data_IF_379998029426
#
_entry.id   IF_379998029426
#
_cell.length_a   1.000
_cell.length_b   1.000
_cell.length_c   1.000
_cell.angle_alpha   90.00
_cell.angle_beta   90.00
_cell.angle_gamma   90.00
#
_symmetry.space_group_name_H-M   'P 1'
#
loop_
_entity.id
_entity.type
_entity.pdbx_description
1 polymer ?
#
# COMPACT_ATOMS: atom_id res chain seq x y z
N UNK A 1 -23.98 58.11 5.21
CA UNK A 1 -24.74 57.30 4.22
C UNK A 1 -24.34 55.59 4.70
N UNK A 2 -23.22 55.79 5.37
CA UNK A 2 -22.08 54.30 5.60
C UNK A 2 -22.52 53.29 7.09
N UNK A 3 -23.24 53.54 7.65
CA UNK A 3 -23.31 53.22 8.86
C UNK A 3 -24.56 52.04 8.64
N UNK A 4 -25.98 51.92 7.70
CA UNK A 4 -26.90 50.76 7.46
C UNK A 4 -26.24 50.10 6.54
N UNK A 5 -25.18 50.53 5.41
CA UNK A 5 -24.33 49.25 4.68
C UNK A 5 -23.56 48.70 5.16
N UNK A 6 -23.06 48.73 6.24
CA UNK A 6 -22.66 48.36 7.27
C UNK A 6 -22.68 46.53 7.85
N UNK A 7 -24.13 47.53 8.50
CA UNK A 7 -25.00 46.62 9.59
C UNK A 7 -25.53 45.68 8.57
N UNK A 8 -25.67 45.91 7.38
CA UNK A 8 -26.48 45.01 6.22
C UNK A 8 -25.40 43.92 5.67
N UNK A 9 -24.00 44.41 5.69
CA UNK A 9 -22.89 43.48 5.52
C UNK A 9 -22.60 42.49 6.57
N UNK A 10 -22.47 42.87 7.78
CA UNK A 10 -22.52 41.90 8.80
C UNK A 10 -23.38 40.65 8.90
N UNK A 11 -24.82 41.48 8.91
CA UNK A 11 -26.16 40.64 9.25
C UNK A 11 -26.26 39.39 7.71
N UNK A 12 -25.40 40.27 6.40
CA UNK A 12 -25.25 39.40 5.27
C UNK A 12 -24.17 38.04 5.39
N UNK A 13 -22.92 38.37 6.08
CA UNK A 13 -22.28 37.66 6.41
C UNK A 13 -22.13 36.34 7.60
N UNK A 14 -23.51 36.88 8.61
CA UNK A 14 -23.84 36.31 9.36
C UNK A 14 -24.22 34.92 9.35
N UNK A 15 -25.13 35.33 8.26
CA UNK A 15 -26.34 34.30 7.83
C UNK A 15 -25.99 33.14 6.16
N UNK A 16 -25.18 34.10 5.54
CA UNK A 16 -24.79 33.35 4.54
C UNK A 16 -23.45 32.62 4.48
N UNK A 17 -22.47 32.63 5.52
CA UNK A 17 -21.59 31.68 6.31
C UNK A 17 -22.32 30.28 6.54
N UNK A 18 -23.11 30.32 7.62
CA UNK A 18 -23.64 29.18 8.29
C UNK A 18 -24.23 28.49 7.17
N UNK A 19 -25.38 29.37 5.99
CA UNK A 19 -26.07 28.51 5.29
C UNK A 19 -25.55 28.64 3.84
N UNK A 20 -24.28 28.80 3.76
CA UNK A 20 -23.59 28.37 2.57
C UNK A 20 -22.35 27.09 3.20
N UNK A 21 -22.05 27.02 4.52
CA UNK A 21 -21.58 26.01 4.80
C UNK A 21 -22.73 24.67 5.07
N UNK A 22 -24.37 24.77 5.61
CA UNK A 22 -24.91 23.74 5.55
C UNK A 22 -25.43 23.34 3.95
N UNK A 23 -25.63 24.30 2.99
CA UNK A 23 -25.84 23.98 1.77
C UNK A 23 -24.54 22.97 1.19
N UNK A 24 -23.25 23.55 1.20
CA UNK A 24 -22.30 22.75 1.07
C UNK A 24 -22.30 21.29 1.25
N UNK A 25 -22.55 21.41 3.02
CA UNK A 25 -22.58 20.29 3.46
C UNK A 25 -23.95 19.17 2.90
N UNK A 26 -24.52 19.35 2.49
CA UNK A 26 -25.64 18.71 2.08
C UNK A 26 -25.08 18.20 0.62
N UNK A 27 -24.69 19.39 -0.44
CA UNK A 27 -24.14 19.07 -1.63
C UNK A 27 -22.91 17.95 -1.88
N UNK A 28 -22.49 18.23 -0.23
CA UNK A 28 -21.52 17.30 -0.37
C UNK A 28 -21.60 15.90 0.09
N UNK A 29 -22.38 15.50 1.26
CA UNK A 29 -23.24 14.60 1.56
C UNK A 29 -24.41 13.83 0.45
N UNK A 30 -24.70 14.51 -0.56
CA UNK A 30 -25.84 14.35 -1.29
C UNK A 30 -25.27 13.35 -2.90
N UNK A 31 -23.91 14.46 -3.00
CA UNK A 31 -22.76 14.18 -4.01
C UNK A 31 -22.94 12.22 -3.70
N UNK A 32 -23.38 11.33 -4.71
CA UNK A 32 -23.82 10.12 -4.75
C UNK A 32 -21.80 10.05 -4.55
N UNK A 33 -21.16 9.16 -4.16
CA UNK A 33 -20.21 8.42 -4.41
C UNK A 33 -20.68 7.27 -5.68
N UNK A 34 -20.10 7.65 -7.00
CA UNK A 34 -20.68 6.71 -7.96
C UNK A 34 -20.30 5.66 -7.28
N UNK A 35 -21.20 4.14 -7.09
CA UNK A 35 -21.31 3.51 -7.22
C UNK A 35 -20.60 2.32 -8.37
N UNK A 36 -19.35 2.43 -8.17
CA UNK A 36 -18.42 1.82 -9.01
C UNK A 36 -19.67 0.28 -9.57
N UNK A 37 -20.48 0.43 -10.63
CA UNK A 37 -21.18 -0.89 -11.24
C UNK A 37 -20.00 -1.91 -11.56
N UNK A 38 -20.43 -2.77 -11.13
CA UNK A 38 -19.24 -4.25 -11.07
C UNK A 38 -19.33 -4.50 -12.78
N UNK A 39 -17.97 -4.87 -12.69
CA UNK A 39 -17.80 -4.89 -14.25
C UNK A 39 -18.53 -6.49 -14.54
N UNK A 40 -19.08 -6.30 -16.09
CA UNK A 40 -19.59 -7.16 -16.44
C UNK A 40 -18.18 -8.44 -16.91
N UNK A 41 -18.14 -9.22 -15.93
CA UNK A 41 -17.49 -10.02 -16.60
C UNK A 41 -17.69 -11.12 -18.05
N UNK A 42 -16.69 -10.60 -19.17
CA UNK A 42 -17.07 -11.50 -19.93
C UNK A 42 -15.67 -12.26 -20.50
N UNK A 43 -16.07 -13.48 -21.14
CA UNK A 43 -14.92 -14.65 -21.43
C UNK A 43 -13.96 -13.59 -22.33
N UNK A 44 -12.60 -14.31 -22.15
CA UNK A 44 -11.61 -13.41 -22.93
C UNK A 44 -11.59 -14.08 -24.94
N UNK A 45 -12.63 -14.56 -25.03
CA UNK A 45 -12.99 -15.19 -26.15
C UNK A 45 -13.93 -14.24 -26.69
N UNK A 46 -14.64 -12.91 -26.03
CA UNK A 46 -15.55 -12.42 -26.15
C UNK A 46 -14.69 -11.07 -26.35
N UNK A 47 -13.71 -10.70 -26.18
CA UNK A 47 -12.77 -9.06 -26.11
C UNK A 47 -12.84 -8.89 -27.87
N UNK A 48 -13.22 -7.57 -28.16
CA UNK A 48 -12.59 -7.18 -29.15
C UNK A 48 -10.94 -6.83 -28.90
N UNK A 49 -10.40 -6.61 -30.24
CA UNK A 49 -8.93 -6.11 -30.44
C UNK A 49 -8.65 -5.22 -29.74
N UNK A 50 -9.12 -4.76 -28.99
CA UNK A 50 -8.94 -2.91 -28.44
C UNK A 50 -8.51 -3.63 -27.04
N UNK A 51 -9.60 -4.20 -26.22
CA UNK A 51 -9.78 -4.53 -24.98
C UNK A 51 -9.08 -5.49 -24.85
N UNK A 52 -8.23 -6.62 -25.60
CA UNK A 52 -7.00 -6.99 -25.95
C UNK A 52 -5.61 -6.68 -25.63
N UNK A 53 -5.58 -5.53 -26.27
CA UNK A 53 -4.58 -4.94 -26.51
C UNK A 53 -4.54 -4.03 -25.38
N UNK A 54 -5.67 -3.69 -24.34
CA UNK A 54 -5.49 -3.10 -23.25
C UNK A 54 -5.15 -4.29 -21.75
N UNK A 55 -5.60 -5.43 -21.86
CA UNK A 55 -5.47 -7.00 -21.08
C UNK A 55 -4.13 -7.28 -21.46
N UNK A 56 -3.50 -6.86 -22.23
CA UNK A 56 -1.77 -7.86 -22.68
C UNK A 56 -0.88 -7.20 -21.44
N UNK A 57 -0.82 -5.92 -20.63
CA UNK A 57 0.08 -5.80 -19.65
C UNK A 57 -0.48 -6.42 -18.77
N UNK A 58 -1.72 -7.11 -18.24
CA UNK A 58 -2.42 -7.64 -17.16
C UNK A 58 -2.26 -9.01 -17.13
N UNK A 59 -1.74 -9.58 -18.26
CA UNK A 59 -1.54 -11.11 -18.27
C UNK A 59 0.22 -11.59 -17.50
N UNK A 60 -0.43 -12.50 -16.81
CA UNK A 60 0.83 -13.26 -15.92
C UNK A 60 2.55 -13.47 -17.17
N UNK A 61 3.60 -13.23 -16.38
CA UNK A 61 4.69 -13.05 -17.21
C UNK A 61 5.20 -13.90 -18.22
N UNK A 62 4.86 -15.51 -16.69
CA UNK A 62 5.21 -16.65 -17.75
C UNK A 62 4.40 -16.86 -18.80
N UNK A 63 3.42 -16.43 -19.19
CA UNK A 63 2.42 -16.25 -20.39
C UNK A 63 3.21 -15.65 -21.90
N UNK A 64 3.62 -14.63 -21.18
CA UNK A 64 4.48 -13.67 -22.16
C UNK A 64 5.68 -13.84 -22.54
N UNK A 65 6.58 -14.43 -21.41
CA UNK A 65 7.69 -14.47 -21.46
C UNK A 65 7.90 -15.89 -20.71
N UNK A 66 8.79 -16.92 -21.99
CA UNK A 66 8.76 -18.37 -21.45
C UNK A 66 9.85 -18.67 -20.62
N UNK A 67 11.22 -17.93 -20.26
CA UNK A 67 11.59 -17.98 -19.24
C UNK A 67 11.05 -17.91 -17.90
N UNK A 68 9.74 -17.19 -18.04
CA UNK A 68 9.32 -16.90 -16.12
C UNK A 68 8.56 -18.49 -15.97
N UNK A 69 8.94 -19.40 -15.35
CA UNK A 69 8.57 -20.41 -14.45
C UNK A 69 7.88 -20.36 -13.60
N UNK A 70 6.52 -21.02 -13.44
CA UNK A 70 5.75 -21.23 -12.28
C UNK A 70 5.64 -22.26 -11.04
N UNK A 71 5.95 -21.25 -10.10
CA UNK A 71 6.41 -22.23 -8.78
C UNK A 71 5.03 -22.42 -7.93
N UNK A 72 4.46 -23.42 -8.59
CA UNK A 72 3.66 -23.37 -7.32
C UNK A 72 3.68 -24.16 -6.09
N UNK A 73 4.70 -25.23 -5.92
CA UNK A 73 4.80 -25.86 -4.67
C UNK A 73 5.31 -24.54 -3.95
N UNK A 74 6.11 -23.25 -4.49
CA UNK A 74 6.49 -22.92 -3.45
C UNK A 74 5.14 -21.06 -3.20
N UNK A 75 4.37 -21.32 -3.71
CA UNK A 75 2.75 -21.12 -3.30
C UNK A 75 2.46 -21.86 -2.32
N UNK A 76 2.38 -23.29 -2.15
CA UNK A 76 2.15 -24.00 -1.28
C UNK A 76 2.96 -24.16 0.12
N UNK A 77 4.35 -23.95 -0.41
CA UNK A 77 5.05 -23.68 1.23
C UNK A 77 4.78 -22.19 1.88
N UNK A 78 4.63 -21.49 1.03
CA UNK A 78 4.50 -20.02 1.66
C UNK A 78 3.00 -19.79 2.53
N UNK A 79 1.88 -20.56 1.76
CA UNK A 79 0.93 -21.01 2.57
C UNK A 79 0.73 -21.66 3.74
N UNK A 80 1.68 -22.44 3.57
CA UNK A 80 1.58 -23.12 4.84
C UNK A 80 2.93 -22.69 5.91
N UNK A 81 3.35 -21.88 5.57
CA UNK A 81 4.43 -20.68 6.85
C UNK A 81 3.53 -19.53 7.13
N UNK A 82 2.51 -18.90 6.51
CA UNK A 82 1.88 -17.98 6.35
C UNK A 82 1.94 -17.57 7.88
N UNK A 83 0.99 -18.07 8.71
CA UNK A 83 0.74 -18.18 9.71
C UNK A 83 1.84 -17.64 11.04
N UNK A 84 2.98 -18.31 10.55
CA UNK A 84 4.11 -17.63 11.41
C UNK A 84 4.75 -16.25 10.48
N UNK A 85 4.90 -16.89 9.34
CA UNK A 85 5.70 -15.52 8.75
C UNK A 85 4.73 -14.43 9.15
N UNK A 86 3.96 -14.26 9.18
CA UNK A 86 2.46 -12.74 9.84
C UNK A 86 2.96 -12.58 11.13
N UNK A 87 3.14 -13.13 12.03
CA UNK A 87 3.50 -13.17 13.42
C UNK A 87 5.18 -12.30 13.59
N UNK A 88 5.95 -13.18 12.65
CA UNK A 88 7.15 -12.50 12.58
C UNK A 88 7.29 -11.18 11.74
N UNK A 89 6.60 -10.89 10.90
CA UNK A 89 6.39 -9.22 10.44
C UNK A 89 5.94 -8.24 11.05
N UNK A 90 4.87 -9.33 11.52
CA UNK A 90 4.04 -8.05 12.50
C UNK A 90 5.09 -7.40 13.65
N UNK A 91 5.37 -8.19 14.17
CA UNK A 91 6.89 -8.14 15.28
C UNK A 91 8.48 -7.10 14.64
N UNK A 92 8.70 -7.46 13.33
CA UNK A 92 9.63 -6.40 12.22
C UNK A 92 8.81 -4.80 12.69
N UNK A 93 7.49 -5.28 11.72
CA UNK A 93 6.84 -3.74 11.62
C UNK A 93 7.02 -2.82 13.11
N UNK A 94 6.29 -3.27 14.15
CA UNK A 94 6.07 -2.70 15.33
C UNK A 94 7.96 -2.36 15.58
N UNK A 95 8.30 -3.37 15.45
CA UNK A 95 10.54 -2.49 16.00
C UNK A 95 10.65 -1.47 14.73
N UNK A 96 10.69 -1.56 13.34
CA UNK A 96 10.72 -0.91 12.46
C UNK A 96 10.29 0.87 12.42
N UNK A 97 8.80 0.38 13.03
CA UNK A 97 8.04 2.14 13.15
C UNK A 97 7.73 2.58 14.65
N UNK A 98 8.31 2.03 15.51
CA UNK A 98 8.36 3.00 16.67
C UNK A 98 9.31 3.78 16.63
N UNK A 99 10.63 3.83 16.09
CA UNK A 99 11.45 5.04 16.19
C UNK A 99 10.97 6.36 15.17
N UNK A 100 10.60 5.63 14.23
CA UNK A 100 9.41 6.57 12.75
C UNK A 100 8.57 7.08 13.53
N UNK A 101 7.63 6.42 14.44
CA UNK A 101 6.60 7.39 15.15
C UNK A 101 6.72 8.37 16.32
N UNK A 102 8.13 8.14 17.23
CA UNK A 102 8.93 8.57 18.21
C UNK A 102 9.12 10.34 17.46
N UNK A 103 9.40 9.87 16.43
CA UNK A 103 9.76 11.68 15.33
C UNK A 103 8.48 12.12 15.42
N UNK A 104 7.44 11.92 15.31
CA UNK A 104 6.07 12.76 15.37
C UNK A 104 5.60 13.05 16.30
N UNK A 105 6.11 12.15 17.17
CA UNK A 105 4.96 12.57 18.91
C UNK A 105 6.05 13.67 19.42
N UNK A 106 4.75 14.32 19.88
CA UNK A 106 5.22 15.98 20.11
C UNK A 106 5.22 17.36 19.38
N UNK A 107 5.32 17.07 17.47
CA UNK A 107 4.77 17.41 16.53
C UNK A 107 3.38 17.55 16.52
N UNK A 108 2.87 18.62 15.91
CA UNK A 108 1.30 18.72 16.12
C UNK A 108 0.33 18.14 16.98
N UNK A 109 0.60 18.40 18.26
CA UNK A 109 0.32 18.10 18.92
C UNK A 109 -0.42 16.92 19.61
N UNK A 110 0.58 15.71 18.69
CA UNK A 110 0.40 13.74 19.14
C UNK A 110 1.06 13.99 20.41
N UNK A 111 0.22 13.07 21.05
CA UNK A 111 0.74 12.58 22.34
C UNK A 111 1.14 11.38 22.21
N UNK A 112 0.56 10.54 21.36
CA UNK A 112 1.06 8.81 21.60
C UNK A 112 0.33 8.15 20.05
N UNK A 113 1.44 7.58 19.55
CA UNK A 113 0.59 6.93 18.37
C UNK A 113 1.17 5.38 18.56
N UNK A 114 -0.34 4.41 18.71
CA UNK A 114 -0.05 3.35 19.08
C UNK A 114 -0.92 2.57 18.00
N UNK A 115 -0.52 1.26 17.73
CA UNK A 115 -1.20 0.45 16.93
C UNK A 115 -2.38 -0.48 18.22
N UNK A 116 -4.03 -0.69 17.74
CA UNK A 116 -4.57 -1.06 18.35
C UNK A 116 -4.72 -2.52 17.81
N UNK A 117 -4.59 -2.85 16.53
CA UNK A 117 -4.81 -4.15 15.43
C UNK A 117 -3.08 -4.30 14.70
N UNK A 118 -2.77 -4.86 14.12
CA UNK A 118 -1.86 -4.94 13.55
C UNK A 118 -1.93 -6.74 13.26
N UNK A 119 -2.46 -7.17 11.66
CA UNK A 119 -2.82 -8.50 11.38
C UNK A 119 -2.19 -8.10 9.91
N UNK A 120 -1.69 -8.73 9.07
CA UNK A 120 -1.54 -8.52 7.58
C UNK A 120 -2.77 -10.26 6.84
N UNK A 121 -3.32 -10.20 7.71
CA UNK A 121 -4.50 -11.17 7.27
C UNK A 121 -4.24 -12.63 6.82
N UNK A 122 -5.09 -13.32 6.51
CA UNK A 122 -5.00 -14.89 6.30
C UNK A 122 -4.63 -15.37 4.66
N UNK A 123 -4.37 -14.67 3.94
CA UNK A 123 -4.03 -14.52 2.42
C UNK A 123 -2.48 -14.31 2.29
N UNK A 124 -1.62 -15.48 1.85
CA UNK A 124 0.10 -14.70 1.49
C UNK A 124 -0.28 -14.01 0.44
N UNK A 125 1.45 -13.73 -0.16
CA UNK A 125 1.94 -12.97 -1.10
C UNK A 125 1.88 -14.24 -2.24
N UNK A 126 1.64 -14.40 -3.31
CA UNK A 126 1.56 -15.16 -4.52
C UNK A 126 2.74 -14.67 -5.22
N UNK A 127 3.94 -15.91 -5.31
CA UNK A 127 4.78 -15.57 -6.64
C UNK A 127 4.21 -16.54 -7.49
N UNK A 128 3.98 -15.29 -8.81
CA UNK A 128 3.41 -15.11 -9.98
C UNK A 128 4.14 -16.00 -11.38
N UNK A 129 5.44 -16.17 -10.76
CA UNK A 129 6.41 -16.43 -11.97
C UNK A 129 8.03 -16.07 -11.10
N UNK A 130 9.02 -17.13 -11.53
CA UNK A 130 10.64 -16.89 -11.19
C UNK A 130 11.23 -17.15 -12.33
N UNK A 131 12.39 -16.54 -12.33
CA UNK A 131 13.51 -16.88 -13.64
C UNK A 131 14.75 -16.24 -12.72
N UNK A 132 15.68 -17.40 -13.33
CA UNK A 132 16.78 -17.66 -12.75
C UNK A 132 17.38 -17.14 -13.79
N UNK A 133 18.95 -16.18 -14.02
CA UNK A 133 18.89 -15.94 -14.87
C UNK A 133 20.66 -16.75 -15.06
N UNK A 134 21.24 -16.72 -16.18
CA UNK A 134 22.39 -17.35 -16.21
C UNK A 134 23.61 -16.14 -16.22
N UNK A 135 24.60 -15.74 -15.89
CA UNK A 135 25.89 -14.94 -15.24
C UNK A 135 26.90 -15.64 -15.22
N UNK A 136 27.83 -14.96 -16.52
CA UNK A 136 29.11 -15.69 -16.34
C UNK A 136 30.17 -15.27 -15.28
N UNK A 137 29.42 -14.66 -14.09
CA UNK A 137 30.13 -14.35 -12.85
C UNK A 137 29.75 -15.33 -11.82
N UNK A 138 30.66 -15.58 -10.63
CA UNK A 138 30.10 -16.73 -9.88
C UNK A 138 29.25 -16.14 -8.82
N UNK A 139 27.76 -15.41 -9.33
CA UNK A 139 26.81 -14.99 -8.27
C UNK A 139 25.76 -15.81 -9.20
N UNK A 140 24.65 -16.11 -8.40
CA UNK A 140 23.41 -16.46 -8.94
C UNK A 140 22.13 -15.51 -8.65
N UNK A 141 21.76 -14.64 -9.80
CA UNK A 141 20.62 -14.08 -9.93
C UNK A 141 19.10 -14.92 -10.20
N UNK A 142 18.03 -14.03 -9.36
CA UNK A 142 16.90 -14.73 -9.48
C UNK A 142 15.87 -13.82 -9.56
N UNK A 143 14.96 -13.42 -10.63
CA UNK A 143 13.68 -12.16 -10.62
C UNK A 143 12.57 -12.93 -9.86
N UNK A 144 11.51 -12.60 -9.65
CA UNK A 144 10.40 -13.54 -9.13
C UNK A 144 9.36 -11.89 -8.88
N UNK A 145 8.05 -12.61 -9.24
CA UNK A 145 7.15 -11.61 -9.29
C UNK A 145 6.28 -11.87 -8.51
N UNK A 146 6.44 -10.56 -7.34
CA UNK A 146 5.11 -11.30 -6.29
C UNK A 146 3.78 -10.38 -6.27
N UNK A 147 3.03 -10.97 -6.07
CA UNK A 147 1.80 -10.08 -6.04
C UNK A 147 1.22 -10.61 -4.67
N UNK A 148 0.60 -9.17 -4.05
CA UNK A 148 -0.10 -9.75 -2.62
C UNK A 148 -1.24 -9.15 -2.82
N UNK A 149 -2.33 -9.92 -2.46
CA UNK A 149 -3.69 -8.94 -1.61
C UNK A 149 -4.62 -9.75 -0.83
N UNK A 150 -4.23 -9.01 0.06
CA UNK A 150 -4.60 -9.62 1.21
C UNK A 150 -5.24 -9.06 1.83
N UNK A 151 -6.02 -9.44 3.18
CA UNK A 151 -6.97 -8.88 4.26
C UNK A 151 -6.50 -8.03 5.60
N UNK A 152 -4.99 -7.39 5.12
CA UNK A 152 -4.96 -6.76 6.25
C UNK A 152 -5.57 -6.52 7.41
N UNK A 153 -5.62 -6.16 8.92
CA UNK A 153 -6.54 -5.20 9.17
C UNK A 153 -5.48 -4.66 10.40
N UNK A 154 -4.86 -3.56 9.79
CA UNK A 154 -3.89 -2.39 10.39
C UNK A 154 -4.80 -1.49 11.32
N UNK A 155 -4.68 -1.20 12.45
CA UNK A 155 -5.85 -0.19 13.41
C UNK A 155 -4.58 0.88 13.81
N UNK A 156 -4.35 1.96 13.73
CA UNK A 156 -3.26 2.89 14.81
C UNK A 156 -4.69 4.11 14.96
N UNK A 157 -4.05 4.27 16.61
CA UNK A 157 -4.78 5.01 17.48
C UNK A 157 -3.75 6.54 17.59
N UNK A 158 -4.25 6.89 16.88
CA UNK A 158 -3.52 8.50 17.58
C UNK A 158 -4.27 9.39 18.50
N UNK A 159 -3.53 10.01 19.43
CA UNK A 159 -3.74 10.50 20.32
C UNK A 159 -3.28 12.21 20.42
N UNK A 160 -4.43 13.24 20.31
CA UNK A 160 -4.22 14.09 19.86
C UNK A 160 -4.79 15.25 20.71
N UNK A 161 -4.10 15.77 21.42
CA UNK A 161 -4.34 16.64 22.58
C UNK A 161 -5.64 15.84 23.10
N UNK A 162 -6.74 15.45 23.50
CA UNK A 162 -7.82 15.06 24.15
C UNK A 162 -8.55 14.00 23.68
N UNK A 163 -8.27 14.00 22.01
CA UNK A 163 -9.06 12.92 21.00
C UNK A 163 -8.20 11.90 20.96
N UNK A 164 -8.90 10.96 20.82
CA UNK A 164 -8.47 9.52 20.19
C UNK A 164 -9.00 9.78 18.71
N UNK A 165 -8.21 9.37 17.93
CA UNK A 165 -8.69 9.04 16.21
C UNK A 165 -7.95 7.84 15.98
N UNK A 166 -8.79 7.04 15.19
CA UNK A 166 -8.50 5.70 14.92
C UNK A 166 -8.34 5.64 13.11
N UNK A 167 -7.31 5.10 12.95
CA UNK A 167 -6.93 5.17 11.27
C UNK A 167 -6.75 3.76 10.85
N UNK A 168 -7.77 3.52 10.47
CA UNK A 168 -7.49 2.09 9.90
C UNK A 168 -6.86 2.05 7.93
N UNK A 169 -6.06 0.64 7.89
CA UNK A 169 -5.54 0.68 6.87
C UNK A 169 -6.56 -0.83 6.36
N UNK A 170 -6.97 -1.11 5.10
CA UNK A 170 -8.32 -2.03 4.51
C UNK A 170 -7.50 -1.96 2.72
N UNK A 171 -7.47 -2.62 2.35
CA UNK A 171 -7.53 -3.42 1.11
C UNK A 171 -6.06 -2.90 0.44
N UNK A 172 -5.45 -3.64 1.47
CA UNK A 172 -3.57 -3.38 0.40
C UNK A 172 -3.06 -4.61 -0.45
N UNK A 173 -2.67 -3.94 -1.75
CA UNK A 173 -2.40 -4.67 -2.62
C UNK A 173 -1.00 -4.16 -3.53
N UNK A 174 -0.07 -5.28 -2.86
CA UNK A 174 1.75 -5.16 -3.08
C UNK A 174 1.81 -6.05 -4.41
N UNK A 175 2.33 -5.40 -5.71
CA UNK A 175 3.11 -5.83 -6.67
C UNK A 175 4.23 -5.11 -6.62
N UNK A 176 4.98 -6.52 -6.35
CA UNK A 176 6.82 -6.05 -6.53
C UNK A 176 7.50 -7.07 -7.32
N UNK A 177 8.04 -6.89 -8.09
CA UNK A 177 9.51 -7.49 -9.00
C UNK A 177 10.86 -7.94 -8.24
N UNK A 178 11.02 -8.76 -7.28
CA UNK A 178 12.21 -8.23 -6.66
C UNK A 178 13.49 -9.35 -7.44
N UNK A 179 14.65 -8.93 -7.73
CA UNK A 179 15.39 -9.33 -8.05
C UNK A 179 16.55 -9.81 -6.78
N UNK A 180 17.01 -11.30 -6.36
CA UNK A 180 18.02 -11.51 -5.37
C UNK A 180 19.11 -12.37 -6.22
N UNK A 181 20.12 -11.14 -5.59
CA UNK A 181 21.34 -11.98 -6.16
C UNK A 181 22.18 -12.31 -5.07
N UNK A 182 22.44 -14.03 -4.85
CA UNK A 182 23.55 -14.37 -3.54
C UNK A 182 25.05 -14.65 -4.75
N UNK A 183 26.05 -13.42 -3.95
CA UNK A 183 27.01 -13.34 -4.77
C UNK A 183 28.13 -12.69 -3.47
N UNK A 184 29.52 -12.86 -3.60
CA UNK A 184 30.06 -14.39 -4.36
C UNK A 184 29.79 -15.30 -3.89
N UNK A 185 29.51 -16.37 -4.59
CA UNK A 185 29.53 -17.52 -4.58
C UNK A 185 30.65 -18.53 -3.78
N UNK A 186 30.44 -19.23 -3.03
CA UNK A 186 31.68 -19.46 -1.88
C UNK A 186 31.63 -20.86 -2.16
N UNK A 187 32.49 -21.80 -1.88
CA UNK A 187 32.48 -23.66 -2.12
C UNK A 187 32.30 -24.01 -0.12
N UNK A 188 31.70 -22.83 0.64
CA UNK A 188 31.54 -23.27 2.37
C UNK A 188 30.09 -23.12 2.49
N UNK A 189 29.26 -24.36 2.95
CA UNK A 189 27.93 -23.57 3.32
C UNK A 189 27.41 -22.79 3.73
N UNK A 190 26.57 -21.65 3.17
CA UNK A 190 25.61 -21.65 2.63
C UNK A 190 25.91 -21.87 1.07
N UNK A 191 27.16 -21.37 0.76
CA UNK A 191 27.60 -21.61 -0.84
C UNK A 191 27.93 -20.11 -1.34
N UNK A 192 27.18 -19.36 -0.39
CA UNK A 192 27.25 -17.61 -0.90
C UNK A 192 27.88 -16.70 0.22
N UNK A 193 28.09 -15.38 0.09
CA UNK A 193 28.96 -14.61 0.95
C UNK A 193 27.66 -13.77 1.38
N UNK A 194 26.96 -13.28 0.61
CA UNK A 194 25.74 -12.11 0.34
C UNK A 194 24.83 -12.41 -0.03
N UNK A 195 23.68 -12.16 0.35
CA UNK A 195 22.23 -11.71 -0.62
C UNK A 195 22.17 -10.61 -0.53
N UNK A 196 22.19 -9.97 -1.96
CA UNK A 196 21.95 -8.16 -2.39
C UNK A 196 19.90 -8.71 -3.05
N UNK A 197 19.24 -7.93 -2.08
CA UNK A 197 17.61 -7.75 -2.76
C UNK A 197 17.68 -6.47 -3.55
N UNK A 198 17.00 -5.98 -4.45
CA UNK A 198 16.90 -5.19 -5.53
C UNK A 198 15.43 -4.95 -5.94
N UNK A 199 14.95 -3.90 -6.34
CA UNK A 199 13.74 -4.22 -6.84
C UNK A 199 13.86 -3.62 -8.40
N UNK A 200 13.45 -4.46 -9.45
CA UNK A 200 13.66 -4.27 -10.92
C UNK A 200 12.75 -2.65 -11.43
N UNK A 201 11.93 -2.51 -10.53
CA UNK A 201 10.83 -1.37 -10.69
C UNK A 201 10.18 -0.77 -9.67
N UNK A 202 9.60 0.33 -9.19
CA UNK A 202 9.03 0.47 -8.28
C UNK A 202 8.07 -0.24 -8.01
N UNK A 203 7.38 -0.65 -6.45
CA UNK A 203 6.54 -2.03 -6.54
C UNK A 203 5.34 -0.73 -6.78
N UNK A 204 4.48 -1.45 -7.28
CA UNK A 204 2.83 -0.73 -7.25
C UNK A 204 1.98 -1.25 -5.62
N UNK A 205 1.75 -0.53 -4.61
CA UNK A 205 0.92 -0.59 -3.16
C UNK A 205 0.18 0.36 -3.61
N UNK A 206 -1.00 -0.22 -3.57
CA UNK A 206 -2.21 0.39 -3.64
C UNK A 206 -3.39 -0.13 -2.33
N UNK A 207 -3.82 1.06 -1.53
CA UNK A 207 -4.34 0.90 0.16
C UNK A 207 -5.23 1.53 0.28
N UNK A 208 -6.26 1.25 1.12
CA UNK A 208 -7.67 2.23 1.46
C UNK A 208 -7.11 2.61 3.24
N UNK A 209 -7.92 3.85 3.16
CA UNK A 209 -7.81 4.60 4.63
C UNK A 209 -9.36 4.65 4.81
N UNK A 210 -9.54 3.94 6.19
CA UNK A 210 -10.78 4.34 6.96
C UNK A 210 -10.03 5.25 8.24
N UNK A 211 -11.09 6.47 8.16
CA UNK A 211 -11.26 6.84 9.86
C UNK A 211 -12.09 7.07 10.49
N UNK A 212 -12.07 6.23 11.80
CA UNK A 212 -13.37 6.11 12.66
C UNK A 212 -13.50 7.32 13.42
N UNK A 213 -14.38 8.43 12.88
CA UNK A 213 -14.95 9.52 12.72
C UNK A 213 -15.55 10.35 11.85
N UNK A 214 -15.09 10.02 10.69
CA UNK A 214 -15.51 10.80 9.76
C UNK A 214 -14.47 10.39 8.32
N UNK A 215 -15.04 10.27 7.15
CA UNK A 215 -14.61 10.11 6.09
C UNK A 215 -13.11 10.69 5.75
N UNK A 216 -11.98 9.97 5.75
CA UNK A 216 -10.33 10.30 5.07
C UNK A 216 -10.31 11.23 4.00
N UNK A 217 -12.04 11.19 2.70
CA UNK A 217 -12.08 11.72 1.50
C UNK A 217 -12.48 13.26 1.65
N UNK A 218 -12.48 13.44 2.98
CA UNK A 218 -13.33 15.01 3.43
C UNK A 218 -12.33 15.85 4.02
N UNK A 219 -10.93 15.16 4.19
CA UNK A 219 -9.80 16.40 4.70
C UNK A 219 -9.26 16.67 4.00
N UNK A 220 -9.18 18.32 2.89
CA UNK A 220 -8.49 18.22 2.20
C UNK A 220 -6.74 18.49 2.31
N UNK A 221 -5.91 18.01 2.06
CA UNK A 221 -4.67 18.03 2.14
C UNK A 221 -3.73 16.59 2.69
N UNK A 222 -4.51 15.89 3.85
CA UNK A 222 -4.02 14.41 4.03
C UNK A 222 -4.03 13.51 2.76
N UNK A 223 -4.71 13.58 1.71
CA UNK A 223 -4.30 12.97 0.82
C UNK A 223 -3.38 12.81 0.57
N UNK A 224 -3.18 14.32 -0.10
CA UNK A 224 -1.92 14.34 -0.55
C UNK A 224 0.25 14.06 -0.37
N UNK A 225 -0.25 13.77 0.83
CA UNK A 225 1.02 13.47 2.02
C UNK A 225 1.29 12.16 1.92
N UNK A 226 0.16 11.49 2.07
CA UNK A 226 0.08 9.80 1.81
C UNK A 226 0.52 9.15 0.52
N UNK A 227 0.23 10.07 -0.53
CA UNK A 227 0.29 9.48 -1.74
C UNK A 227 1.64 10.35 -2.40
N UNK A 228 2.04 11.19 -2.09
CA UNK A 228 2.87 12.09 -2.67
C UNK A 228 4.67 11.63 -2.30
N UNK A 229 4.80 10.50 -0.96
CA UNK A 229 6.03 9.95 -0.54
C UNK A 229 6.34 8.91 -0.66
N UNK A 230 6.33 8.26 -2.22
CA UNK A 230 7.38 7.21 -2.57
C UNK A 230 8.39 7.49 -3.08
N UNK A 231 9.02 7.88 -2.05
CA UNK A 231 10.81 8.14 -2.25
C UNK A 231 11.92 7.28 -0.95
N UNK A 232 11.59 6.69 -0.85
CA UNK A 232 12.07 5.64 -0.02
C UNK A 232 11.48 4.21 0.22
N UNK A 233 11.86 3.50 -1.38
CA UNK A 233 12.24 2.45 -1.62
C UNK A 233 13.06 1.75 -2.61
N UNK A 234 14.51 2.70 -2.72
CA UNK A 234 15.51 2.02 -3.35
C UNK A 234 16.20 1.05 -1.67
N UNK A 235 15.28 0.05 -1.17
CA UNK A 235 15.90 -0.61 -0.10
C UNK A 235 16.95 -1.43 -0.59
N UNK A 236 17.86 -1.28 -0.63
CA UNK A 236 18.96 -2.22 -0.94
C UNK A 236 19.19 -2.68 0.38
N UNK A 237 18.38 -4.25 0.82
CA UNK A 237 18.54 -5.03 2.43
C UNK A 237 19.98 -5.81 1.70
N UNK A 238 21.02 -5.36 1.82
CA UNK A 238 22.39 -6.17 1.92
C UNK A 238 22.45 -6.73 3.53
N UNK A 239 22.32 -8.46 3.01
CA UNK A 239 22.10 -9.43 4.27
C UNK A 239 23.43 -9.97 4.04
N UNK A 240 24.18 -9.42 5.06
CA UNK A 240 25.61 -10.47 5.60
C UNK A 240 25.07 -11.52 6.07
N UNK A 241 25.53 -12.88 5.42
CA UNK A 241 25.86 -14.19 6.47
C UNK A 241 26.73 -14.16 6.96
#
# INVERSE_FOLDING_TARGET
MGLLGSFLGIFGFAIGIPFGLVVGFFLFVYSESKQVKDPVVRPISELGPIALQELLPEIPLWVKTPDYERVDWLNKFLFDMWPFLEKAICGIIRTTTQPIFAEYIGKYQIKAIEFDELSLGTLPPTVCGMKVLETNEKELVMEQVIKWAGNPKIVLTLHVLSLKIKVQLVDLQIFATPRITLRPLVPTLPCFAKIVVSLMEKPHVDFGIAISGGDVMSIPGLYRFVQVRPSFFLVVFDIHC
#
